data_IF_797761311870
#
_entry.id   IF_797761311870
#
_cell.length_a   1.000
_cell.length_b   1.000
_cell.length_c   1.000
_cell.angle_alpha   90.00
_cell.angle_beta   90.00
_cell.angle_gamma   90.00
#
_symmetry.space_group_name_H-M   'P 1'
#
loop_
_entity.id
_entity.type
_entity.pdbx_description
1 polymer ?
#
# COMPACT_ATOMS: atom_id res chain seq x y z
N UNK A 1 17.73 23.78 13.65
CA UNK A 1 16.83 23.43 13.05
C UNK A 1 17.51 22.09 12.38
N UNK A 2 17.41 20.99 13.12
CA UNK A 2 18.56 19.76 12.68
C UNK A 2 17.34 19.35 10.80
N UNK A 3 17.93 18.62 9.68
CA UNK A 3 17.33 18.38 8.76
C UNK A 3 16.19 17.06 9.45
N UNK A 4 15.30 16.60 8.68
CA UNK A 4 14.62 16.07 9.28
C UNK A 4 14.87 14.85 8.02
N UNK A 5 15.11 13.65 8.31
CA UNK A 5 15.75 12.38 6.80
C UNK A 5 14.58 11.10 6.85
N UNK A 6 13.36 11.93 6.71
CA UNK A 6 12.31 10.79 6.72
C UNK A 6 11.82 11.04 5.07
N UNK A 7 11.78 9.50 4.58
CA UNK A 7 11.41 9.26 3.04
C UNK A 7 10.36 8.11 2.92
N UNK A 8 9.36 7.93 2.10
CA UNK A 8 8.40 6.92 1.86
C UNK A 8 9.00 5.73 1.60
N UNK A 9 8.60 5.01 2.02
CA UNK A 9 9.12 3.65 1.45
C UNK A 9 8.13 3.02 0.17
N UNK A 10 8.33 3.27 -0.70
CA UNK A 10 7.35 2.87 -1.95
C UNK A 10 7.11 1.01 -1.67
N UNK A 11 7.77 0.34 -1.74
CA UNK A 11 7.68 -1.41 -1.79
C UNK A 11 6.77 -1.05 -0.29
N UNK A 12 6.91 -0.87 0.40
CA UNK A 12 6.26 -1.04 2.00
C UNK A 12 5.04 -0.22 1.71
N UNK A 13 4.87 1.22 1.12
CA UNK A 13 3.51 1.68 0.61
C UNK A 13 2.51 0.96 -0.03
N UNK A 14 2.87 0.32 -1.55
CA UNK A 14 2.49 -0.87 -2.18
C UNK A 14 1.85 -1.74 -1.61
N UNK A 15 2.69 -2.55 -0.24
CA UNK A 15 1.67 -3.30 0.47
C UNK A 15 0.96 -2.84 1.11
N UNK A 16 0.91 -1.69 1.43
CA UNK A 16 -0.02 -1.24 2.51
C UNK A 16 -1.06 -0.93 2.04
N UNK A 17 -1.14 -0.32 0.98
CA UNK A 17 -2.23 -0.29 -0.24
C UNK A 17 -2.93 -1.58 -0.54
N UNK A 18 -2.04 -2.28 -0.98
CA UNK A 18 -2.53 -3.89 -1.04
C UNK A 18 -3.10 -4.17 0.40
N UNK A 19 -2.87 -4.37 1.39
CA UNK A 19 -3.20 -4.62 2.70
C UNK A 19 -5.07 -3.75 2.96
N UNK A 20 -4.74 -2.50 2.45
CA UNK A 20 -5.88 -1.79 3.14
C UNK A 20 -6.90 -2.38 2.07
N UNK A 21 -6.90 -2.47 0.76
CA UNK A 21 -8.05 -2.94 -0.30
C UNK A 21 -8.27 -3.94 0.11
N UNK A 22 -7.77 -5.77 0.43
CA UNK A 22 -7.96 -6.11 1.14
C UNK A 22 -9.36 -6.50 1.66
N UNK A 23 -8.69 -5.71 3.19
CA UNK A 23 -9.59 -5.26 4.31
C UNK A 23 -10.76 -4.80 4.14
N UNK A 24 -10.61 -3.81 3.15
CA UNK A 24 -11.99 -3.10 2.65
C UNK A 24 -13.21 -3.62 1.99
N UNK A 25 -12.42 -5.35 1.25
CA UNK A 25 -13.14 -6.22 0.28
C UNK A 25 -13.31 -5.56 -1.01
N UNK A 26 -12.28 -4.48 -1.94
CA UNK A 26 -11.84 -4.08 -2.52
C UNK A 26 -10.67 -4.81 -3.70
N UNK A 27 -11.05 -5.10 -5.21
CA UNK A 27 -10.47 -5.65 -6.06
C UNK A 27 -9.47 -4.34 -6.55
N UNK A 28 -8.71 -5.05 -7.46
CA UNK A 28 -7.64 -4.37 -8.30
C UNK A 28 -8.66 -3.28 -9.48
N UNK A 29 -9.63 -3.90 -9.92
CA UNK A 29 -10.42 -3.69 -10.84
C UNK A 29 -11.71 -2.48 -10.11
N UNK A 30 -11.66 -2.94 -9.16
CA UNK A 30 -12.47 -1.84 -8.15
C UNK A 30 -11.71 -0.23 -8.43
N UNK A 31 -10.25 -0.62 -7.82
CA UNK A 31 -9.62 0.68 -8.20
C UNK A 31 -9.70 1.53 -9.25
N UNK A 32 -9.25 -0.07 -10.32
CA UNK A 32 -9.41 1.37 -11.55
C UNK A 32 -10.68 1.65 -12.18
N UNK A 33 -11.87 1.19 -11.67
CA UNK A 33 -12.94 1.54 -11.94
C UNK A 33 -12.92 2.90 -11.45
N UNK A 34 -12.88 3.18 -9.59
CA UNK A 34 -12.66 4.42 -9.08
C UNK A 34 -11.89 5.13 -9.86
N UNK A 35 -10.93 5.04 -10.08
CA UNK A 35 -9.68 5.71 -10.98
C UNK A 35 -10.14 6.72 -12.47
N UNK A 36 -10.82 5.69 -13.01
CA UNK A 36 -11.40 5.70 -14.35
C UNK A 36 -10.19 5.81 -15.39
N UNK A 37 -9.27 4.61 -15.08
CA UNK A 37 -8.31 4.07 -15.97
C UNK A 37 -9.03 3.07 -16.76
N UNK A 38 -8.53 2.93 -17.85
CA UNK A 38 -8.59 2.39 -19.25
C UNK A 38 -8.27 0.55 -18.60
N UNK A 39 -7.28 0.95 -18.06
CA UNK A 39 -6.44 -0.91 -17.54
C UNK A 39 -6.31 -0.67 -16.32
N UNK A 40 -5.78 -2.03 -16.10
CA UNK A 40 -4.84 -1.91 -13.94
C UNK A 40 -3.62 -1.29 -13.99
N UNK A 41 -3.07 -1.47 -15.09
CA UNK A 41 -1.42 -1.10 -14.98
C UNK A 41 -0.62 -0.59 -13.87
N UNK A 42 -1.36 0.59 -13.77
CA UNK A 42 -0.78 1.71 -12.74
C UNK A 42 -1.57 1.29 -11.25
N UNK A 43 -2.26 0.57 -10.74
CA UNK A 43 -2.62 0.02 -9.84
C UNK A 43 -1.99 -1.29 -9.71
N UNK A 44 -1.61 -1.97 -10.38
CA UNK A 44 -0.22 -2.77 -10.65
C UNK A 44 0.99 -2.55 -10.10
N UNK A 45 1.44 -1.39 -10.51
CA UNK A 45 2.49 -1.21 -10.48
C UNK A 45 2.42 -0.25 -8.88
N UNK A 46 1.29 -0.01 -8.43
CA UNK A 46 1.83 0.61 -6.55
C UNK A 46 1.82 -0.19 -5.79
N UNK A 47 0.56 -1.25 -5.99
CA UNK A 47 0.93 -2.61 -5.46
C UNK A 47 2.38 -3.19 -5.07
N UNK A 48 2.77 -3.22 -6.39
CA UNK A 48 3.92 -3.80 -6.81
C UNK A 48 5.36 -3.33 -6.07
N UNK A 49 4.79 -1.90 -5.71
CA UNK A 49 6.50 -1.05 -5.56
C UNK A 49 6.89 -0.41 -6.37
N UNK A 50 6.36 -0.74 -7.34
CA UNK A 50 7.37 -0.02 -8.55
C UNK A 50 7.20 1.61 -8.55
N UNK A 51 5.86 2.16 -8.71
CA UNK A 51 5.75 3.56 -8.33
C UNK A 51 4.56 3.62 -7.26
N UNK A 52 4.56 5.04 -6.93
CA UNK A 52 3.44 5.14 -6.16
C UNK A 52 2.48 6.33 -6.69
N UNK A 53 1.48 6.36 -6.78
CA UNK A 53 0.57 6.73 -7.05
C UNK A 53 0.59 8.77 -6.73
N UNK A 54 0.05 9.24 -7.90
CA UNK A 54 0.19 10.79 -7.76
C UNK A 54 -0.55 11.18 -6.59
N UNK A 55 0.04 12.22 -6.30
CA UNK A 55 -1.04 12.58 -5.13
C UNK A 55 -2.20 12.74 -5.32
N UNK A 56 -2.90 13.35 -6.64
CA UNK A 56 -4.31 13.30 -6.60
C UNK A 56 -5.17 11.97 -6.62
N UNK A 57 -4.55 11.04 -7.35
CA UNK A 57 -4.52 9.32 -7.00
C UNK A 57 -4.22 8.99 -5.81
N UNK A 58 -3.49 9.60 -4.72
CA UNK A 58 -3.62 9.37 -3.10
C UNK A 58 -5.27 9.57 -2.69
N UNK A 59 -4.92 10.66 -3.07
CA UNK A 59 -6.72 11.31 -2.29
C UNK A 59 -7.89 10.30 -2.97
N UNK A 60 -7.55 10.24 -3.83
CA UNK A 60 -9.24 8.92 -4.89
C UNK A 60 -8.83 7.78 -3.42
N UNK A 61 -7.37 7.57 -3.71
CA UNK A 61 -7.23 5.87 -2.78
C UNK A 61 -7.85 5.92 -1.14
N UNK A 62 -7.09 7.54 -0.59
CA UNK A 62 -8.00 7.73 0.83
C UNK A 62 -9.35 7.89 1.22
N UNK A 63 -9.80 8.20 0.00
CA UNK A 63 -11.59 8.55 0.09
C UNK A 63 -11.96 7.02 0.34
N UNK A 64 -11.46 6.30 -1.11
CA UNK A 64 -11.90 5.11 -1.04
C UNK A 64 -11.35 4.40 0.00
N UNK A 65 -10.71 3.85 0.58
CA UNK A 65 -10.63 3.47 1.75
C UNK A 65 -10.85 3.93 3.20
N UNK A 66 -11.43 5.49 3.45
CA UNK A 66 -11.80 6.16 4.32
C UNK A 66 -10.67 5.97 5.40
N UNK A 67 -9.29 5.82 4.59
CA UNK A 67 -8.12 6.19 5.44
C UNK A 67 -7.17 7.56 4.96
N UNK A 68 -6.17 8.30 6.03
CA UNK A 68 -5.95 9.04 5.81
C UNK A 68 -4.68 8.58 4.92
N UNK A 69 -4.39 9.81 4.13
CA UNK A 69 -3.06 9.23 3.26
C UNK A 69 -1.52 8.85 4.20
N UNK A 70 -2.00 9.54 5.20
CA UNK A 70 -0.80 9.51 5.95
C UNK A 70 -0.53 7.64 6.78
N UNK A 71 -1.86 7.47 6.68
CA UNK A 71 -1.98 6.04 7.42
C UNK A 71 -1.72 4.93 6.18
N UNK A 72 -1.63 5.57 5.19
CA UNK A 72 -1.41 4.26 4.00
C UNK A 72 0.26 4.51 3.58
N UNK A 73 0.75 5.70 3.65
CA UNK A 73 2.24 5.79 3.88
C UNK A 73 3.05 5.24 4.74
N UNK A 74 3.89 4.44 3.95
CA UNK A 74 4.63 3.79 4.88
C UNK A 74 6.28 4.19 4.66
N UNK A 75 6.49 5.36 5.81
CA UNK A 75 7.64 6.30 5.94
C UNK A 75 8.87 5.71 7.06
N UNK A 76 9.84 5.67 6.45
CA UNK A 76 11.19 5.35 6.95
C UNK A 76 11.80 6.74 7.90
N UNK A 77 12.32 5.97 9.19
CA UNK A 77 12.39 7.08 10.49
C UNK A 77 11.62 7.56 10.77
N UNK A 78 10.10 7.45 10.76
CA UNK A 78 9.14 7.94 12.07
C UNK A 78 8.73 7.16 12.66
N UNK A 79 8.78 5.69 12.26
CA UNK A 79 8.23 4.76 13.08
C UNK A 79 9.28 4.44 13.97
N UNK A 80 10.32 4.34 13.71
CA UNK A 80 11.84 4.22 14.45
C UNK A 80 12.29 4.95 15.73
N UNK A 81 11.90 6.05 15.07
CA UNK A 81 12.12 7.62 16.46
C UNK A 81 11.38 7.34 17.17
N UNK A 82 10.53 7.94 17.13
CA UNK A 82 8.72 7.51 18.12
C UNK A 82 8.53 6.31 18.78
N UNK A 83 7.95 5.21 18.15
CA UNK A 83 7.98 4.13 17.99
C UNK A 83 8.47 2.86 18.24
N UNK A 84 9.98 2.90 18.27
CA UNK A 84 11.16 1.66 17.46
C UNK A 84 11.08 0.32 18.72
N UNK A 85 10.76 0.41 19.64
CA UNK A 85 10.33 -1.11 20.40
C UNK A 85 8.87 -1.69 20.07
N UNK A 86 8.18 -0.86 20.44
CA UNK A 86 7.04 -1.30 19.75
C UNK A 86 6.31 -1.81 18.31
N UNK A 87 7.04 -0.81 17.39
CA UNK A 87 7.30 -1.63 15.85
C UNK A 87 7.94 -2.74 15.87
N UNK A 88 8.79 -3.25 16.24
CA UNK A 88 9.48 -4.32 16.55
C UNK A 88 8.44 -5.21 17.14
N UNK A 89 7.63 -5.22 18.50
CA UNK A 89 6.39 -6.25 19.35
C UNK A 89 5.73 -6.15 17.81
N UNK A 90 5.34 -5.60 17.11
CA UNK A 90 4.13 -5.40 16.02
C UNK A 90 4.56 -6.25 14.51
N UNK A 91 5.88 -6.45 14.40
CA UNK A 91 6.13 -6.90 13.10
C UNK A 91 5.84 -8.26 12.78
N UNK A 92 5.86 -9.60 13.93
CA UNK A 92 5.23 -10.37 13.41
C UNK A 92 3.75 -10.74 13.12
N UNK A 93 3.21 -9.87 13.60
CA UNK A 93 1.60 -9.78 13.52
C UNK A 93 1.52 -9.08 12.18
N UNK A 94 2.12 -8.01 11.90
CA UNK A 94 2.63 -7.63 10.54
C UNK A 94 2.90 -8.48 9.16
N UNK A 95 4.02 -9.00 9.38
CA UNK A 95 4.49 -10.24 8.80
C UNK A 95 3.32 -11.30 8.59
N UNK A 96 2.79 -11.61 9.79
CA UNK A 96 1.82 -12.87 9.26
C UNK A 96 0.63 -12.53 8.16
N UNK A 97 0.06 -11.08 8.60
CA UNK A 97 -0.67 -10.42 7.43
C UNK A 97 -0.73 -10.60 6.24
N UNK A 98 0.86 -9.57 5.74
CA UNK A 98 1.60 -9.78 4.68
C UNK A 98 1.57 -10.84 4.30
N UNK A 99 1.89 -12.07 4.63
CA UNK A 99 1.94 -13.69 4.26
C UNK A 99 0.51 -14.22 3.75
N UNK A 100 -0.68 -13.65 4.38
CA UNK A 100 -1.79 -14.27 4.04
C UNK A 100 -2.37 -13.34 2.83
N UNK A 101 -1.68 -11.63 2.99
CA UNK A 101 -2.40 -11.21 1.50
C UNK A 101 -1.51 -11.94 0.78
N UNK A 102 -0.34 -12.12 0.48
CA UNK A 102 0.30 -12.63 -0.33
C UNK A 102 -0.24 -13.73 -1.08
N UNK A 103 -1.09 -14.78 -0.16
CA UNK A 103 -1.84 -15.93 -0.96
C UNK A 103 -2.71 -15.60 -1.92
N UNK A 104 -3.88 -14.36 -1.48
CA UNK A 104 -4.12 -14.05 -2.31
C UNK A 104 -3.99 -13.08 -3.88
N UNK A 105 -3.00 -12.16 -3.39
CA UNK A 105 -2.50 -11.51 -4.39
C UNK A 105 -1.55 -12.20 -5.55
N UNK A 106 -1.60 -13.73 -5.16
CA UNK A 106 -0.51 -14.43 -6.15
C UNK A 106 -1.63 -14.65 -7.25
N UNK A 107 -2.94 -15.18 -6.87
CA UNK A 107 -4.08 -15.17 -7.74
C UNK A 107 -4.30 -13.69 -8.57
N UNK A 108 -4.18 -12.48 -8.05
CA UNK A 108 -4.43 -11.53 -8.76
C UNK A 108 -3.36 -10.87 -9.57
N UNK A 109 -2.52 -11.46 -8.68
CA UNK A 109 -0.70 -11.50 -10.00
C UNK A 109 -0.46 -12.36 -11.25
N UNK A 110 -1.45 -13.21 -11.15
CA UNK A 110 -1.33 -14.28 -12.04
C UNK A 110 -2.29 -14.04 -13.43
N UNK A 111 -3.34 -13.48 -12.95
CA UNK A 111 -4.56 -12.43 -13.71
C UNK A 111 -3.78 -11.31 -14.46
N UNK A 112 -2.93 -10.76 -13.36
CA UNK A 112 -1.99 -9.65 -14.13
C UNK A 112 -1.09 -9.51 -15.35
N UNK A 113 -0.16 -10.75 -14.78
CA UNK A 113 0.82 -11.39 -15.45
C UNK A 113 0.21 -11.74 -17.05
N UNK A 114 -1.19 -12.23 -17.13
CA UNK A 114 -1.65 -13.05 -18.02
C UNK A 114 -2.07 -11.88 -19.65
N UNK A 115 -2.40 -11.01 -18.47
CA UNK A 115 -2.87 -9.40 -19.55
C UNK A 115 -1.17 -8.97 -20.12
#
# INVERSE_FOLDING_TARGET
MEPMYLRVLQKETGRQIKKLLMENGYTVKDVQNAMGFENPQAVYKWISGRSLPSLDNFVIISRLLHTSIEDILVIDGDIVRLWGFSFAESKPDEKAGIEEFAKYNIIEGDLYDAV
#
